data_IF_717277900671
#
_entry.id   IF_717277900671
#
_cell.length_a   1.000
_cell.length_b   1.000
_cell.length_c   1.000
_cell.angle_alpha   90.00
_cell.angle_beta   90.00
_cell.angle_gamma   90.00
#
_symmetry.space_group_name_H-M   'P 1'
#
loop_
_entity.id
_entity.type
_entity.pdbx_description
1 polymer ?
#
# COMPACT_ATOMS: atom_id res chain seq x y z
N UNK A 1 -12.51 -18.16 -8.00
CA UNK A 1 -12.01 -17.05 -7.73
C UNK A 1 -12.37 -15.91 -7.05
N UNK A 2 -12.27 -15.34 -5.58
CA UNK A 2 -12.70 -14.11 -5.26
C UNK A 2 -12.00 -13.45 -6.24
N UNK A 3 -13.26 -12.67 -7.29
CA UNK A 3 -12.62 -11.25 -7.90
C UNK A 3 -13.61 -10.04 -7.33
N UNK A 4 -12.27 -9.74 -6.40
CA UNK A 4 -12.84 -8.25 -5.99
C UNK A 4 -12.74 -7.26 -7.32
N UNK A 5 -13.48 -6.29 -7.69
CA UNK A 5 -12.93 -5.36 -8.41
C UNK A 5 -12.03 -4.47 -8.29
N UNK A 6 -11.02 -4.33 -9.23
CA UNK A 6 -9.63 -3.12 -9.18
C UNK A 6 -11.22 -1.93 -8.63
N UNK A 7 -12.09 -1.40 -9.48
CA UNK A 7 -12.97 -0.41 -9.02
C UNK A 7 -13.51 -0.33 -7.54
N UNK A 8 -13.34 -1.46 -6.57
CA UNK A 8 -13.41 -1.46 -5.36
C UNK A 8 -12.18 -1.58 -4.44
N UNK A 9 -11.38 -1.48 -4.99
CA UNK A 9 -10.07 -1.16 -4.28
C UNK A 9 -9.69 0.51 -4.35
N UNK A 10 -9.15 1.00 -3.78
CA UNK A 10 -8.93 2.80 -3.04
C UNK A 10 -7.73 2.57 -2.30
N UNK A 11 -7.06 3.49 -2.69
CA UNK A 11 -5.50 3.63 -2.18
C UNK A 11 -6.03 5.87 -1.91
N UNK A 12 -5.82 6.42 -0.57
CA UNK A 12 -5.81 7.80 -0.41
C UNK A 12 -4.71 7.80 0.38
N UNK A 13 -4.82 9.40 0.52
CA UNK A 13 -4.31 10.30 1.95
C UNK A 13 -5.32 10.44 2.74
N UNK A 14 -4.81 10.78 3.59
CA UNK A 14 -6.04 11.51 5.31
C UNK A 14 -6.75 12.59 4.36
N UNK A 15 -6.45 13.19 3.96
CA UNK A 15 -6.89 14.57 2.86
C UNK A 15 -8.13 13.98 2.12
N UNK A 16 -7.79 13.39 2.05
CA UNK A 16 -8.25 12.34 0.49
C UNK A 16 -10.29 11.65 1.26
N UNK A 17 -9.73 11.24 2.70
CA UNK A 17 -11.03 10.45 3.08
C UNK A 17 -12.17 10.91 2.52
N UNK A 18 -12.50 11.86 3.07
CA UNK A 18 -14.16 12.46 2.74
C UNK A 18 -14.71 12.41 2.04
N UNK A 19 -13.57 12.13 0.82
CA UNK A 19 -14.31 11.87 -0.65
C UNK A 19 -14.55 10.34 -1.28
N UNK A 20 -14.24 9.64 -0.22
CA UNK A 20 -14.84 7.88 0.11
C UNK A 20 -15.55 7.97 1.31
N UNK A 21 -16.47 8.79 1.52
CA UNK A 21 -17.48 8.57 2.72
C UNK A 21 -18.72 7.61 2.12
N UNK A 22 -19.19 8.58 0.76
CA UNK A 22 -20.48 8.16 0.22
C UNK A 22 -20.03 6.82 -0.63
N UNK A 23 -18.96 5.51 -0.67
CA UNK A 23 -18.50 4.67 -2.01
C UNK A 23 -19.19 3.79 -0.97
N UNK A 24 -19.91 3.39 0.33
CA UNK A 24 -19.77 2.13 1.05
C UNK A 24 -18.98 1.62 1.26
N UNK A 25 -17.94 2.16 2.05
CA UNK A 25 -16.26 1.31 2.19
C UNK A 25 -17.03 0.36 3.11
N UNK A 26 -16.20 -1.33 2.79
CA UNK A 26 -17.14 -2.35 4.14
C UNK A 26 -15.63 -2.29 5.06
N UNK A 27 -14.20 -2.22 4.53
CA UNK A 27 -12.84 -2.68 4.91
C UNK A 27 -12.12 -1.40 4.47
N UNK A 28 -11.49 -1.15 6.19
CA UNK A 28 -10.01 0.04 5.82
C UNK A 28 -9.10 -0.19 6.59
N UNK A 29 -8.11 -0.23 5.91
CA UNK A 29 -6.55 -0.11 6.54
C UNK A 29 -6.19 0.78 6.65
N UNK A 30 -5.84 1.38 8.03
CA UNK A 30 -4.94 2.57 8.35
C UNK A 30 -3.89 2.19 8.77
N UNK A 31 -2.84 2.67 7.58
CA UNK A 31 -0.90 3.03 8.47
C UNK A 31 -0.59 4.39 8.07
N UNK A 32 -0.65 4.53 9.66
CA UNK A 32 -0.28 5.85 10.01
C UNK A 32 1.19 6.42 11.41
N UNK A 33 1.38 7.55 11.35
CA UNK A 33 2.57 7.57 12.29
C UNK A 33 1.84 7.26 13.62
N UNK A 34 2.87 6.46 14.28
CA UNK A 34 2.36 6.03 15.96
C UNK A 34 1.80 7.64 16.74
N UNK A 35 2.24 8.68 16.52
CA UNK A 35 1.51 9.73 17.40
C UNK A 35 0.15 10.42 16.63
N UNK A 36 0.12 10.13 15.74
CA UNK A 36 -1.03 10.49 14.90
C UNK A 36 -2.74 10.48 15.29
N UNK A 37 -3.15 11.35 15.88
CA UNK A 37 -4.70 11.53 16.63
C UNK A 37 -5.53 10.64 15.74
N UNK A 38 -6.52 10.18 16.38
CA UNK A 38 -7.21 9.68 15.88
C UNK A 38 -8.15 11.02 14.53
N UNK A 39 -8.43 10.10 13.23
CA UNK A 39 -9.56 10.50 12.03
C UNK A 39 -10.59 11.41 12.18
N UNK A 40 -11.00 12.20 12.07
CA UNK A 40 -12.20 12.36 12.44
C UNK A 40 -13.12 12.50 10.83
N UNK A 41 -12.49 12.15 9.66
CA UNK A 41 -13.14 11.75 8.55
C UNK A 41 -13.98 10.50 8.71
N UNK A 42 -13.37 9.64 9.14
CA UNK A 42 -14.58 8.79 9.72
C UNK A 42 -15.85 8.46 10.38
N UNK A 43 -15.92 10.00 11.12
CA UNK A 43 -17.46 10.20 11.37
C UNK A 43 -18.84 9.83 10.18
N UNK A 44 -18.11 10.41 9.05
CA UNK A 44 -19.07 10.70 7.94
C UNK A 44 -18.61 9.25 6.80
N UNK A 45 -18.26 8.09 7.33
CA UNK A 45 -18.42 6.71 6.83
C UNK A 45 -19.89 5.83 7.37
N UNK A 46 -20.10 5.34 6.45
CA UNK A 46 -20.84 3.93 7.30
C UNK A 46 -20.06 3.10 7.97
N UNK A 47 -21.03 1.98 8.61
CA UNK A 47 -19.89 1.16 9.29
C UNK A 47 -19.09 0.12 8.89
N UNK A 48 -17.99 0.28 9.37
CA UNK A 48 -17.07 -0.47 8.22
C UNK A 48 -15.94 -1.19 9.17
N UNK A 49 -15.40 -2.29 9.24
CA UNK A 49 -14.32 -3.11 9.50
C UNK A 49 -13.47 -2.33 9.32
N UNK A 50 -12.50 -1.38 10.38
CA UNK A 50 -11.26 -0.29 10.32
C UNK A 50 -9.97 -1.55 11.32
N UNK A 51 -8.84 -1.36 10.62
CA UNK A 51 -7.76 -2.10 11.17
C UNK A 51 -6.67 -0.79 11.43
N UNK A 52 -6.21 -0.56 12.44
CA UNK A 52 -5.30 0.64 12.51
C UNK A 52 -3.64 0.30 12.92
N UNK A 53 -2.61 0.32 12.35
CA UNK A 53 -1.24 0.15 12.14
C UNK A 53 -0.48 1.27 12.18
N UNK A 54 0.37 1.24 12.96
CA UNK A 54 1.17 2.26 13.59
C UNK A 54 2.88 1.94 13.28
N UNK A 55 2.93 2.76 12.12
CA UNK A 55 4.59 3.24 11.78
C UNK A 55 5.31 3.94 11.21
N UNK A 56 6.32 5.04 11.44
CA UNK A 56 6.28 5.80 10.73
C UNK A 56 7.08 5.08 9.17
N UNK A 57 6.84 6.49 8.40
CA UNK A 57 6.91 6.46 6.96
C UNK A 57 8.76 6.13 6.32
N UNK A 58 9.20 4.95 7.54
CA UNK A 58 11.20 5.51 7.17
C UNK A 58 11.33 4.24 6.34
N UNK A 59 12.83 4.37 5.64
CA UNK A 59 13.32 3.26 5.28
C UNK A 59 14.66 2.55 5.76
N UNK A 60 15.08 3.50 6.44
CA UNK A 60 16.20 3.33 7.26
C UNK A 60 16.35 3.87 7.99
N UNK A 61 16.88 3.18 9.40
CA UNK A 61 17.02 3.29 11.09
C UNK A 61 16.80 4.59 11.56
N UNK A 62 15.80 5.16 11.89
CA UNK A 62 16.23 6.45 12.25
C UNK A 62 15.83 6.70 13.57
N UNK A 63 16.53 7.81 14.58
CA UNK A 63 16.42 7.60 16.04
C UNK A 63 15.35 8.67 16.46
N UNK A 64 14.65 7.57 17.62
CA UNK A 64 12.84 8.38 17.55
C UNK A 64 11.82 7.90 16.51
N UNK A 65 12.01 7.08 15.59
CA UNK A 65 11.25 6.87 14.69
C UNK A 65 11.03 5.31 14.12
N UNK A 66 9.99 4.67 14.84
CA UNK A 66 9.01 3.22 14.60
C UNK A 66 9.21 2.93 13.39
N UNK A 67 9.85 2.37 12.72
CA UNK A 67 9.85 1.85 11.16
C UNK A 67 8.93 0.68 11.03
N UNK A 68 8.59 0.54 9.82
CA UNK A 68 7.89 -0.71 9.64
C UNK A 68 8.84 -2.02 9.75
N UNK A 69 7.88 -3.04 10.24
CA UNK A 69 8.59 -4.55 11.40
C UNK A 69 7.70 -5.17 10.61
N UNK A 70 8.24 -6.54 10.56
CA UNK A 70 7.57 -7.99 9.93
C UNK A 70 6.37 -8.44 10.75
N UNK A 71 6.36 -7.88 11.96
CA UNK A 71 4.98 -7.98 12.63
C UNK A 71 3.93 -7.56 12.01
N UNK A 72 4.35 -5.79 11.92
CA UNK A 72 2.96 -5.04 11.61
C UNK A 72 3.07 -5.62 9.94
N UNK A 73 3.68 -5.89 9.49
CA UNK A 73 3.55 -6.55 7.90
C UNK A 73 2.76 -7.50 8.33
N UNK A 74 2.67 -8.53 8.72
CA UNK A 74 1.94 -10.02 8.79
C UNK A 74 0.40 -9.54 9.57
N UNK A 75 0.30 -8.36 10.35
CA UNK A 75 -0.76 -8.17 10.27
C UNK A 75 -1.63 -7.19 9.05
N UNK A 76 -1.03 -7.02 8.69
CA UNK A 76 -1.33 -6.19 7.23
C UNK A 76 -1.77 -7.60 6.03
N UNK A 77 -1.14 -8.54 6.36
CA UNK A 77 -1.15 -9.63 5.41
C UNK A 77 -2.39 -10.45 6.16
N UNK A 78 -2.51 -10.69 7.60
CA UNK A 78 -3.60 -11.71 8.03
C UNK A 78 -4.95 -10.61 7.73
N UNK A 79 -4.73 -8.96 7.90
CA UNK A 79 -5.93 -8.36 7.25
C UNK A 79 -6.64 -8.48 6.21
N UNK A 80 -5.38 -8.70 5.11
CA UNK A 80 -5.79 -8.91 3.48
C UNK A 80 -6.58 -10.21 3.07
N UNK A 81 -6.08 -11.15 4.20
CA UNK A 81 -6.49 -12.85 3.94
C UNK A 81 -8.02 -12.56 4.31
N UNK A 82 -8.16 -11.84 5.72
CA UNK A 82 -9.85 -11.97 5.99
C UNK A 82 -10.61 -11.12 5.12
N UNK A 83 -9.88 -9.91 4.39
CA UNK A 83 -10.75 -9.29 3.19
C UNK A 83 -10.87 -10.16 1.95
N UNK A 84 -10.33 -10.70 2.00
CA UNK A 84 -10.21 -11.97 0.43
C UNK A 84 -11.19 -13.23 0.94
N UNK A 85 -11.25 -13.14 1.82
CA UNK A 85 -12.35 -14.74 2.34
C UNK A 85 -13.57 -13.99 2.61
N UNK A 86 -13.84 -13.15 3.42
CA UNK A 86 -15.05 -12.42 3.09
C UNK A 86 -15.78 -12.28 1.68
N UNK A 87 -14.53 -11.29 0.82
CA UNK A 87 -15.28 -11.69 -0.37
C UNK A 87 -15.41 -13.03 -1.25
N UNK A 88 -14.65 -13.92 -0.89
CA UNK A 88 -14.98 -15.69 -1.47
C UNK A 88 -16.32 -16.08 -0.92
N UNK A 89 -16.82 -15.63 0.34
CA UNK A 89 -18.32 -16.06 0.93
C UNK A 89 -19.34 -15.35 0.32
N UNK A 90 -19.03 -13.93 -0.71
CA UNK A 90 -20.46 -13.33 -1.63
C UNK A 90 -20.64 -12.49 -0.59
N UNK A 91 -19.90 -11.70 0.36
CA UNK A 91 -19.99 -10.64 1.33
C UNK A 91 -19.33 -9.22 -0.01
N UNK A 92 -20.42 -7.80 0.12
CA UNK A 92 -19.58 -6.70 -0.74
C UNK A 92 -18.29 -6.40 -0.27
N UNK A 93 -17.20 -6.70 -0.73
CA UNK A 93 -15.91 -5.81 0.05
C UNK A 93 -15.79 -4.52 -1.24
N UNK A 94 -15.51 -3.52 -0.27
CA UNK A 94 -14.83 -1.89 -1.02
C UNK A 94 -13.88 -1.99 -0.02
N UNK A 95 -12.54 -2.26 -0.22
CA UNK A 95 -11.29 -2.17 0.43
C UNK A 95 -10.69 -0.29 0.14
N UNK A 96 -10.92 -0.32 1.31
CA UNK A 96 -9.74 1.43 1.46
C UNK A 96 -8.57 1.05 2.27
N UNK A 97 -7.24 1.57 1.38
CA UNK A 97 -6.31 1.49 2.20
C UNK A 97 -5.54 2.97 2.35
N UNK A 98 -4.97 3.48 3.33
CA UNK A 98 -4.75 4.34 3.97
C UNK A 98 -3.72 5.13 4.36
N UNK A 99 -2.99 6.18 4.23
CA UNK A 99 -1.76 6.42 5.06
C UNK A 99 -2.12 8.15 4.62
N UNK A 100 -0.78 8.92 5.48
CA UNK A 100 -0.93 10.35 4.82
C UNK A 100 -1.01 10.80 3.94
N UNK A 101 -0.01 10.34 2.74
CA UNK A 101 -0.28 10.86 1.66
C UNK A 101 -0.74 10.14 0.85
N UNK A 102 -0.95 8.48 0.68
CA UNK A 102 -1.48 7.45 0.37
C UNK A 102 -0.49 7.48 -1.06
N UNK A 103 0.82 7.04 -0.28
CA UNK A 103 1.82 7.67 -1.60
C UNK A 103 2.44 5.92 -1.29
N UNK A 104 3.01 6.06 -0.18
CA UNK A 104 4.39 4.59 0.59
C UNK A 104 3.59 3.42 0.99
N UNK A 105 3.09 3.55 2.47
CA UNK A 105 2.58 2.82 3.27
C UNK A 105 1.59 2.14 3.05
N UNK A 106 0.50 2.88 2.68
CA UNK A 106 -0.89 2.63 1.73
C UNK A 106 -0.88 1.35 0.45
N UNK A 107 0.44 2.17 -0.36
CA UNK A 107 0.82 1.64 -1.42
C UNK A 107 1.54 0.34 -1.39
N UNK A 108 1.94 0.09 -0.26
CA UNK A 108 2.87 -1.68 -0.02
C UNK A 108 2.08 -2.22 0.26
N UNK A 109 1.19 -1.60 1.58
CA UNK A 109 -0.18 -2.63 1.90
C UNK A 109 -1.15 -3.06 0.81
N UNK A 110 -1.51 -2.45 -0.33
CA UNK A 110 -2.42 -2.63 -1.37
C UNK A 110 -1.46 -3.54 -1.76
N UNK A 111 -0.33 -3.61 -2.54
CA UNK A 111 0.91 -4.58 -3.25
C UNK A 111 0.47 -5.48 -2.57
N UNK A 112 0.44 -5.77 -1.36
CA UNK A 112 0.37 -7.29 -0.67
C UNK A 112 -1.04 -7.67 -0.65
N UNK A 113 -1.86 -7.07 -0.31
CA UNK A 113 -3.08 -7.08 -0.93
C UNK A 113 -3.25 -8.56 -2.43
N UNK A 114 -2.95 -7.28 -3.44
CA UNK A 114 -3.04 -7.53 -4.71
C UNK A 114 -2.34 -9.06 -4.97
N UNK A 115 -0.84 -8.96 -4.18
CA UNK A 115 -0.08 -10.40 -4.29
C UNK A 115 -0.53 -11.25 -3.47
N UNK A 116 -1.47 -11.17 -2.77
CA UNK A 116 -2.37 -12.34 -2.28
C UNK A 116 -3.58 -13.05 -3.05
N UNK A 117 -4.27 -11.92 -3.59
CA UNK A 117 -5.55 -12.36 -4.30
C UNK A 117 -4.94 -12.65 -5.71
N UNK A 118 -3.73 -12.43 -6.22
CA UNK A 118 -3.80 -12.58 -7.63
C UNK A 118 -2.13 -13.44 -7.53
N UNK A 119 -2.04 -14.05 -7.14
CA UNK A 119 -0.77 -14.61 -6.34
C UNK A 119 -0.48 -15.73 -7.64
N UNK A 120 -1.10 -16.30 -8.60
CA UNK A 120 -0.64 -17.18 -9.86
C UNK A 120 -0.43 -16.10 -10.83
N UNK A 121 -0.41 -14.81 -11.01
CA UNK A 121 -0.47 -14.11 -11.87
C UNK A 121 1.28 -13.14 -11.74
N UNK A 122 1.71 -12.83 -13.29
CA UNK A 122 3.11 -12.02 -13.12
C UNK A 122 3.49 -11.13 -12.25
N UNK A 123 3.91 -10.48 -11.44
CA UNK A 123 4.48 -9.56 -10.66
C UNK A 123 4.06 -8.60 -11.22
N UNK A 124 4.83 -7.86 -12.43
CA UNK A 124 4.39 -6.71 -13.26
C UNK A 124 3.09 -6.29 -13.21
N UNK A 125 2.10 -7.83 -13.98
CA UNK A 125 0.68 -6.92 -13.65
C UNK A 125 0.02 -6.98 -12.18
N UNK A 126 0.60 -6.70 -11.23
CA UNK A 126 0.42 -6.35 -9.77
C UNK A 126 0.85 -5.13 -9.79
N UNK A 127 1.52 -4.53 -10.31
CA UNK A 127 2.02 -3.35 -10.65
C UNK A 127 1.45 -2.68 -11.55
N UNK A 128 0.97 -2.55 -12.77
CA UNK A 128 0.39 -2.28 -13.18
C UNK A 128 -1.45 -2.01 -12.88
N UNK A 129 -1.98 -3.04 -12.11
CA UNK A 129 -2.98 -2.73 -10.90
C UNK A 129 -3.03 -1.80 -10.36
N UNK A 130 -1.68 -1.81 -9.55
CA UNK A 130 -1.43 -0.76 -8.29
C UNK A 130 -1.65 0.69 -9.06
N UNK A 131 -0.50 0.96 -10.64
CA UNK A 131 -0.91 1.86 -11.04
C UNK A 131 -1.98 2.67 -11.86
N UNK A 132 -2.81 1.75 -11.67
CA UNK A 132 -4.06 1.71 -12.30
C UNK A 132 -5.23 2.55 -10.77
N UNK A 133 -4.96 1.82 -9.31
CA UNK A 133 -5.26 2.66 -7.95
C UNK A 133 -4.79 3.54 -7.90
N UNK A 134 -3.97 3.79 -8.02
CA UNK A 134 -2.92 4.91 -7.16
C UNK A 134 -1.86 5.46 -8.24
N UNK A 135 -1.97 6.57 -9.45
CA UNK A 135 -0.93 6.35 -10.34
C UNK A 135 0.52 7.16 -9.47
N UNK A 136 0.14 7.45 -8.55
CA UNK A 136 1.36 8.31 -7.71
C UNK A 136 1.99 7.54 -6.88
N UNK A 137 1.49 5.90 -6.84
CA UNK A 137 1.91 5.21 -5.72
C UNK A 137 3.45 5.19 -5.88
N UNK A 138 3.91 5.03 -4.53
CA UNK A 138 5.75 4.97 -4.38
C UNK A 138 5.80 3.91 -2.99
N UNK A 139 5.88 2.45 -3.03
CA UNK A 139 5.65 1.75 -2.25
C UNK A 139 6.83 1.67 -1.15
N UNK A 140 6.33 1.73 0.18
CA UNK A 140 7.75 1.78 1.27
C UNK A 140 8.88 0.10 0.79
N UNK A 141 9.81 0.78 0.32
CA UNK A 141 10.49 -0.55 0.15
C UNK A 141 10.81 -1.48 1.66
N UNK A 142 10.59 -1.49 2.27
CA UNK A 142 11.04 -2.33 3.77
C UNK A 142 10.12 -3.10 3.93
N UNK A 143 8.87 -2.24 4.01
CA UNK A 143 7.51 -3.17 3.46
C UNK A 143 7.30 -4.21 2.61
N UNK A 144 7.60 -3.84 1.36
CA UNK A 144 7.35 -4.74 0.27
C UNK A 144 9.11 -5.59 0.49
N UNK A 145 10.02 -5.23 1.18
CA UNK A 145 10.93 -6.11 1.40
C UNK A 145 10.37 -7.53 2.45
N UNK A 146 9.96 -7.55 3.28
CA UNK A 146 9.35 -7.82 3.98
C UNK A 146 7.64 -8.93 3.79
N UNK A 147 7.08 -8.19 3.21
CA UNK A 147 5.51 -8.59 2.12
C UNK A 147 6.64 -10.10 1.08
N UNK A 148 7.19 -9.56 0.11
CA UNK A 148 8.10 -10.76 -0.39
C UNK A 148 8.47 -11.95 0.68
N UNK A 149 9.31 -11.83 1.48
CA UNK A 149 9.45 -12.74 1.77
C UNK A 149 8.35 -13.53 2.75
N UNK A 150 7.87 -12.73 3.30
CA UNK A 150 6.73 -13.41 4.24
C UNK A 150 5.36 -14.13 3.71
N UNK A 151 5.24 -13.41 1.99
CA UNK A 151 4.60 -14.13 0.92
C UNK A 151 5.50 -15.28 0.12
N UNK A 152 6.64 -15.75 0.89
CA UNK A 152 7.63 -16.81 -0.40
C UNK A 152 7.23 -16.15 -1.84
N UNK A 153 7.80 -14.36 -2.35
CA UNK A 153 8.02 -13.97 -3.56
C UNK A 153 9.48 -14.10 -3.98
N UNK A 154 10.40 -15.23 -3.25
CA UNK A 154 11.40 -15.16 -3.99
C UNK A 154 12.44 -14.20 -4.24
N UNK A 155 11.99 -12.61 -3.88
CA UNK A 155 12.20 -11.48 -4.44
C UNK A 155 12.11 -10.77 -5.23
N UNK A 156 10.55 -11.84 -6.47
CA UNK A 156 10.17 -11.19 -7.23
C UNK A 156 9.68 -9.91 -7.10
N UNK A 157 8.43 -9.79 -5.82
CA UNK A 157 7.93 -8.10 -5.83
C UNK A 157 8.74 -7.23 -5.24
N UNK A 158 10.24 -7.61 -5.06
CA UNK A 158 11.47 -6.40 -4.77
C UNK A 158 11.49 -5.93 -6.38
N UNK A 159 12.26 -6.95 -6.95
CA UNK A 159 12.62 -6.60 -8.45
C UNK A 159 11.68 -6.02 -9.50
N UNK A 160 10.31 -6.32 -8.98
CA UNK A 160 9.15 -5.30 -10.23
C UNK A 160 9.29 -4.10 -9.31
N UNK A 161 9.41 -4.05 -7.93
CA UNK A 161 9.27 -2.70 -6.91
C UNK A 161 10.40 -1.43 -7.93
N UNK A 162 11.44 -2.40 -8.07
CA UNK A 162 12.88 -1.70 -8.84
C UNK A 162 12.67 -1.17 -10.16
N UNK A 163 11.85 -1.62 -10.86
CA UNK A 163 10.92 -1.39 -11.99
C UNK A 163 9.97 -0.13 -12.06
N UNK A 164 9.37 -0.89 -11.39
CA UNK A 164 7.94 0.36 -10.98
C UNK A 164 8.43 1.64 -10.75
N UNK A 165 9.75 1.65 -9.68
CA UNK A 165 10.71 3.13 -9.25
C UNK A 165 10.67 3.82 -10.67
N UNK A 166 11.21 3.02 -11.73
CA UNK A 166 11.98 3.40 -13.21
C UNK A 166 10.57 3.89 -13.51
N UNK A 167 9.80 3.71 -14.00
CA UNK A 167 8.76 3.75 -14.31
C UNK A 167 7.68 5.00 -13.90
N UNK A 168 8.19 5.11 -12.63
CA UNK A 168 7.76 6.06 -12.16
C UNK A 168 8.51 7.47 -11.83
N UNK A 169 9.86 7.65 -11.92
CA UNK A 169 11.02 8.63 -12.43
C UNK A 169 11.04 8.59 -13.90
N UNK A 170 10.08 8.06 -14.88
CA UNK A 170 10.84 7.96 -16.02
C UNK A 170 9.39 9.17 -16.53
N UNK A 171 8.15 8.70 -16.11
CA UNK A 171 7.11 9.56 -16.13
C UNK A 171 6.90 10.57 -15.52
N UNK A 172 7.55 11.20 -14.39
CA UNK A 172 7.70 11.78 -13.64
C UNK A 172 9.09 12.42 -12.53
N UNK A 173 10.19 12.77 -13.60
CA UNK A 173 11.34 13.15 -12.99
C UNK A 173 11.42 13.78 -11.53
N UNK A 174 10.99 15.30 -11.19
CA UNK A 174 10.96 15.26 -10.82
C UNK A 174 10.57 14.72 -8.71
N UNK A 175 9.71 13.81 -9.73
CA UNK A 175 9.50 12.45 -8.38
C UNK A 175 10.79 12.06 -7.57
N UNK A 176 11.77 12.34 -8.21
CA UNK A 176 12.77 11.93 -7.64
C UNK A 176 13.81 12.63 -6.80
N UNK A 177 13.78 13.58 -7.25
CA UNK A 177 14.31 15.42 -6.13
C UNK A 177 13.34 15.14 -4.99
N UNK A 178 11.80 14.77 -4.99
CA UNK A 178 11.15 14.86 -3.68
C UNK A 178 11.82 13.78 -3.22
N UNK A 179 11.47 12.57 -3.43
CA UNK A 179 11.60 11.25 -2.59
C UNK A 179 13.28 11.39 -1.78
N UNK A 180 14.43 12.03 -2.48
CA UNK A 180 15.34 12.04 -1.41
C UNK A 180 15.32 13.03 -0.74
N UNK A 181 14.78 14.31 -1.03
CA UNK A 181 14.54 15.41 -0.03
C UNK A 181 13.81 14.97 0.79
N UNK A 182 12.88 13.60 1.11
CA UNK A 182 12.26 12.85 2.07
C UNK A 182 12.89 11.67 2.62
N UNK A 183 14.09 11.90 2.56
CA UNK A 183 14.94 10.68 2.59
C UNK A 183 14.59 9.37 2.64
N UNK A 184 14.29 9.16 1.46
CA UNK A 184 13.84 8.25 0.08
C UNK A 184 14.91 7.57 -1.16
N UNK A 185 16.74 7.98 -0.63
CA UNK A 185 17.32 8.11 -1.50
C UNK A 185 17.80 6.88 -2.28
N UNK A 186 17.67 5.71 -1.11
CA UNK A 186 17.73 4.53 -1.33
C UNK A 186 16.49 3.73 -2.21
N UNK A 187 15.71 4.16 -2.40
CA UNK A 187 14.60 4.04 -3.42
C UNK A 187 14.47 4.10 -4.55
N UNK A 188 15.24 5.78 -4.49
CA UNK A 188 15.58 6.30 -6.22
C UNK A 188 16.81 5.45 -6.48
N UNK A 189 17.74 5.24 -5.89
CA UNK A 189 18.89 4.50 -6.32
C UNK A 189 18.37 3.21 -6.77
N UNK A 190 17.66 2.34 -6.12
CA UNK A 190 17.49 1.11 -6.84
C UNK A 190 16.21 1.35 -8.26
N UNK A 191 16.31 2.39 -8.60
CA UNK A 191 15.13 2.06 -9.83
C UNK A 191 15.63 1.67 -10.74
N UNK A 192 15.18 0.88 -11.43
CA UNK A 192 15.54 0.16 -12.75
C UNK A 192 15.18 0.93 -13.89
N UNK A 193 15.24 1.86 -14.79
CA UNK A 193 14.90 2.83 -15.73
C UNK A 193 14.14 1.76 -16.89
N UNK A 194 13.04 1.57 -17.51
CA UNK A 194 12.88 1.02 -18.47
C UNK A 194 13.39 1.42 -19.50
N UNK A 195 13.19 0.14 -20.77
CA UNK A 195 13.89 0.70 -21.91
C UNK A 195 12.96 1.64 -23.07
#
# INVERSE_FOLDING_TARGET
MTSIALADLTICGVEELPEHAGRAVTHVLTVIDPDWPEIPAFDSFDEHHRLTLRCHDVIDPLPGRTPPSPELVGEVLDFGRDVAQQAASGDPVRLLIHCHMGVSRSSAAMLSFLAQVHREEPVHVLYDRLRTIRPQAWPNSVMVGFIDEQLDFGGALVEGLRTHYGHRLRAHPRTGEWMMANGRTREVEMAIMPD
#
